data_IF_910231789420
#
_entry.id   IF_910231789420
#
_cell.length_a   1.000
_cell.length_b   1.000
_cell.length_c   1.000
_cell.angle_alpha   90.00
_cell.angle_beta   90.00
_cell.angle_gamma   90.00
#
_symmetry.space_group_name_H-M   'P 1'
#
loop_
_entity.id
_entity.type
_entity.pdbx_description
1 polymer ?
#
# COMPACT_ATOMS: atom_id res chain seq x y z
N UNK A 1 65.19 -51.57 20.54
CA UNK A 1 63.74 -51.27 20.66
C UNK A 1 63.19 -49.57 19.64
N UNK A 2 62.32 -49.63 18.77
CA UNK A 2 61.78 -48.80 18.20
C UNK A 2 60.30 -48.14 18.49
N UNK A 3 60.19 -46.73 18.63
CA UNK A 3 58.58 -46.11 18.99
C UNK A 3 58.47 -46.09 18.08
N UNK A 4 57.18 -46.61 17.63
CA UNK A 4 56.31 -45.58 16.60
C UNK A 4 55.19 -44.15 16.78
N UNK A 5 55.55 -43.89 16.63
CA UNK A 5 54.88 -42.41 16.85
C UNK A 5 53.27 -42.13 15.98
N UNK A 6 52.38 -42.49 16.47
CA UNK A 6 51.09 -42.69 15.87
C UNK A 6 50.70 -40.81 15.79
N UNK A 7 50.70 -40.31 14.66
CA UNK A 7 50.31 -39.04 14.25
C UNK A 7 48.75 -38.88 14.55
N UNK A 8 47.73 -38.27 14.99
CA UNK A 8 46.18 -38.20 15.38
C UNK A 8 46.01 -37.05 14.22
N UNK A 9 45.95 -37.08 13.20
CA UNK A 9 45.21 -35.98 12.06
C UNK A 9 43.54 -35.53 12.51
N UNK A 10 43.80 -34.30 13.03
CA UNK A 10 42.21 -33.66 13.54
C UNK A 10 41.96 -32.74 12.01
N UNK A 11 40.71 -33.65 11.74
CA UNK A 11 39.91 -32.87 10.35
C UNK A 11 39.24 -32.14 11.15
N UNK A 12 39.05 -30.68 10.89
CA UNK A 12 38.45 -29.54 11.28
C UNK A 12 37.12 -29.40 10.04
N UNK A 13 35.92 -30.06 10.59
CA UNK A 13 35.06 -29.83 9.84
C UNK A 13 34.30 -28.27 9.76
N UNK A 14 35.01 -27.34 8.83
CA UNK A 14 34.02 -26.52 8.64
C UNK A 14 32.88 -26.25 8.20
N UNK A 15 32.08 -25.90 9.44
CA UNK A 15 30.13 -25.91 9.09
C UNK A 15 30.24 -24.81 8.56
N UNK A 16 29.83 -24.40 6.85
CA UNK A 16 29.65 -23.44 6.42
C UNK A 16 28.26 -23.15 6.97
N UNK A 17 28.34 -22.19 7.57
CA UNK A 17 26.68 -21.80 7.85
C UNK A 17 26.37 -20.92 6.54
N UNK A 18 25.45 -20.75 5.79
CA UNK A 18 24.75 -20.29 4.71
C UNK A 18 23.58 -19.35 5.64
N UNK A 19 23.57 -18.40 5.48
CA UNK A 19 22.68 -16.79 6.06
C UNK A 19 21.40 -17.27 5.05
N UNK A 20 20.50 -17.78 5.55
CA UNK A 20 19.00 -18.29 5.23
C UNK A 20 18.87 -16.38 5.46
N UNK A 21 18.85 -15.80 4.04
CA UNK A 21 17.59 -14.63 3.55
C UNK A 21 16.20 -15.03 4.12
N UNK A 22 15.46 -14.69 5.34
CA UNK A 22 14.45 -14.63 5.25
C UNK A 22 13.50 -13.69 4.17
N UNK A 23 12.95 -14.27 3.05
CA UNK A 23 12.22 -12.90 2.52
C UNK A 23 11.27 -12.64 3.51
N UNK A 24 11.29 -11.27 3.62
CA UNK A 24 9.78 -10.54 4.35
C UNK A 24 9.01 -10.81 3.22
N UNK A 25 7.64 -11.51 4.14
CA UNK A 25 6.67 -11.80 2.98
C UNK A 25 6.37 -10.28 3.25
N UNK A 26 5.52 -9.64 1.90
CA UNK A 26 4.88 -8.19 1.81
C UNK A 26 3.61 -7.93 2.99
N UNK A 27 3.97 -7.20 4.28
CA UNK A 27 3.07 -6.83 4.81
C UNK A 27 1.74 -6.51 4.42
N UNK A 28 0.35 -7.35 4.02
CA UNK A 28 -0.62 -7.06 3.57
C UNK A 28 -1.10 -5.82 4.17
N UNK A 29 -1.17 -4.34 3.67
CA UNK A 29 -1.44 -2.90 4.05
C UNK A 29 -3.01 -2.85 4.19
N UNK A 30 -3.63 -2.86 5.76
CA UNK A 30 -4.80 -2.65 5.78
C UNK A 30 -5.58 -1.07 4.89
N UNK A 31 -4.62 -0.63 4.63
CA UNK A 31 -5.10 0.39 3.17
C UNK A 31 -4.70 0.32 2.20
N UNK A 32 -5.42 0.90 1.24
CA UNK A 32 -5.86 1.03 -0.17
C UNK A 32 -4.77 1.74 -0.63
N UNK A 33 -3.49 2.03 -1.28
CA UNK A 33 -2.56 2.32 -1.35
C UNK A 33 -1.44 2.15 -2.09
N UNK A 34 -2.15 1.47 -3.53
CA UNK A 34 -2.16 1.18 -4.71
C UNK A 34 -3.54 1.07 -5.96
N UNK A 35 -3.28 1.50 -7.19
CA UNK A 35 -4.29 1.39 -7.42
C UNK A 35 -4.69 0.20 -7.96
N UNK A 36 -5.79 -0.31 -8.00
CA UNK A 36 -6.57 -1.79 -7.41
C UNK A 36 -6.21 -2.33 -6.11
N UNK A 37 -6.25 -1.79 -5.51
CA UNK A 37 -5.82 -2.46 -4.13
C UNK A 37 -4.38 -3.02 -3.63
N UNK A 38 -3.41 -3.34 -4.75
CA UNK A 38 -2.21 -3.90 -4.93
C UNK A 38 -1.50 -4.02 -6.05
N UNK A 39 -0.08 -4.25 -6.24
CA UNK A 39 0.50 -4.48 -7.27
C UNK A 39 0.30 -5.60 -8.06
N UNK A 40 -0.82 -6.35 -7.71
CA UNK A 40 -1.24 -7.84 -8.22
C UNK A 40 -2.73 -7.16 -8.99
N UNK A 41 -3.08 -6.04 -8.66
CA UNK A 41 -4.60 -5.87 -9.07
C UNK A 41 -6.20 -6.48 -8.63
N UNK A 42 -5.52 -6.86 -7.61
CA UNK A 42 -6.19 -8.41 -6.75
C UNK A 42 -8.17 -7.80 -6.41
N UNK A 43 -7.72 -6.22 -6.31
CA UNK A 43 -8.79 -5.36 -5.56
C UNK A 43 -9.36 -6.09 -3.73
N UNK A 44 -8.19 -6.85 -3.79
CA UNK A 44 -8.83 -7.57 -2.22
C UNK A 44 -8.24 -6.73 -1.01
N UNK A 45 -9.39 -6.44 0.03
CA UNK A 45 -8.80 -6.03 1.11
C UNK A 45 -9.01 -7.17 2.16
N UNK A 46 -8.14 -7.20 2.96
CA UNK A 46 -8.20 -7.98 4.59
C UNK A 46 -9.33 -7.85 5.48
N UNK A 47 -9.77 -6.65 5.48
CA UNK A 47 -10.79 -5.89 6.32
C UNK A 47 -11.62 -6.61 6.30
N UNK A 48 -12.22 -7.10 7.63
CA UNK A 48 -13.63 -8.08 7.50
C UNK A 48 -14.51 -7.38 8.50
N UNK A 49 -14.81 -5.85 8.94
CA UNK A 49 -15.36 -5.17 9.70
C UNK A 49 -16.92 -5.11 8.96
N UNK A 50 -17.10 -4.93 7.69
CA UNK A 50 -18.47 -5.36 6.86
C UNK A 50 -18.68 -6.69 6.13
N UNK A 51 -19.69 -7.24 6.74
CA UNK A 51 -20.27 -8.50 6.54
C UNK A 51 -21.60 -8.77 5.83
N UNK A 52 -21.68 -9.88 5.26
CA UNK A 52 -23.24 -9.96 5.16
C UNK A 52 -24.62 -9.64 6.04
N UNK A 53 -23.99 -9.86 7.66
CA UNK A 53 -24.99 -9.39 8.21
C UNK A 53 -25.04 -7.98 8.86
N UNK A 54 -24.68 -7.40 8.37
CA UNK A 54 -24.23 -5.81 8.83
C UNK A 54 -23.93 -4.73 7.65
N UNK A 55 -23.76 -5.41 5.93
CA UNK A 55 -24.01 -4.22 5.35
C UNK A 55 -24.74 -3.16 4.58
N UNK A 56 -26.04 -3.91 5.39
CA UNK A 56 -27.74 -3.06 5.54
C UNK A 56 -27.47 -2.55 6.49
N UNK A 57 -26.92 -2.19 7.55
CA UNK A 57 -26.59 -1.02 8.25
C UNK A 57 -25.77 -0.10 8.41
N UNK A 58 -24.76 -0.09 6.76
CA UNK A 58 -24.21 1.16 6.55
C UNK A 58 -24.71 2.66 6.26
N UNK A 59 -23.97 3.40 6.71
CA UNK A 59 -24.78 4.84 6.78
C UNK A 59 -22.99 5.71 6.15
N UNK A 60 -23.76 6.70 5.68
CA UNK A 60 -22.79 7.60 5.25
C UNK A 60 -22.33 8.28 5.97
N UNK A 61 -20.97 8.17 6.31
CA UNK A 61 -20.18 8.66 7.47
C UNK A 61 -19.94 10.23 6.74
N UNK A 62 -19.90 10.67 5.64
CA UNK A 62 -19.31 12.09 5.47
C UNK A 62 -19.54 12.13 3.88
N UNK A 63 -19.89 13.15 3.24
CA UNK A 63 -19.51 13.71 1.76
C UNK A 63 -18.71 14.54 1.74
N UNK A 64 -18.11 14.61 0.35
CA UNK A 64 -17.04 15.61 0.12
C UNK A 64 -17.78 16.41 -1.16
N UNK A 65 -17.76 17.52 -1.43
CA UNK A 65 -18.22 18.45 -2.77
C UNK A 65 -17.14 18.23 -3.53
N UNK A 66 -16.79 17.72 -4.76
CA UNK A 66 -16.01 17.36 -5.61
C UNK A 66 -15.74 18.81 -6.35
N UNK A 67 -17.07 19.50 -6.74
CA UNK A 67 -16.71 20.72 -7.29
C UNK A 67 -17.38 20.31 -9.01
N UNK A 68 -17.99 21.21 -9.95
CA UNK A 68 -18.23 20.97 -10.89
C UNK A 68 -17.49 20.70 -11.89
N UNK A 69 -18.05 20.21 -13.37
CA UNK A 69 -16.91 19.36 -13.60
C UNK A 69 -15.46 18.42 -12.96
N UNK A 70 -15.76 17.90 -12.43
CA UNK A 70 -15.21 16.85 -11.90
C UNK A 70 -15.45 15.48 -12.50
N UNK A 71 -14.64 14.51 -13.02
CA UNK A 71 -14.20 13.18 -13.33
C UNK A 71 -14.29 12.16 -11.93
N UNK A 72 -15.18 11.16 -11.97
CA UNK A 72 -15.07 9.84 -11.28
C UNK A 72 -14.15 9.00 -11.24
N UNK A 73 -13.81 8.80 -12.95
CA UNK A 73 -12.96 7.88 -13.18
C UNK A 73 -11.63 7.75 -12.57
N UNK A 74 -11.60 7.63 -11.45
CA UNK A 74 -10.33 7.41 -10.85
C UNK A 74 -10.30 6.32 -9.44
N UNK A 75 -9.29 5.72 -8.89
CA UNK A 75 -9.33 5.01 -7.52
C UNK A 75 -8.84 5.64 -6.55
N UNK A 76 -9.48 6.33 -5.89
CA UNK A 76 -9.20 6.47 -4.68
C UNK A 76 -7.63 6.19 -4.09
N UNK A 77 -6.65 6.91 -3.20
CA UNK A 77 -5.80 6.20 -2.58
C UNK A 77 -6.05 6.81 -0.91
N UNK A 78 -6.03 5.60 -0.26
CA UNK A 78 -5.86 5.74 1.58
C UNK A 78 -4.50 5.20 1.86
N UNK A 79 -3.79 6.25 2.42
CA UNK A 79 -2.60 6.53 3.10
C UNK A 79 -3.11 6.59 4.61
N UNK A 80 -2.24 5.80 5.44
CA UNK A 80 -2.87 5.92 6.66
C UNK A 80 -4.04 6.63 7.04
N UNK A 81 -4.38 7.86 7.41
CA UNK A 81 -5.76 8.54 7.74
C UNK A 81 -5.81 9.22 6.47
N UNK A 82 -5.08 9.44 5.26
CA UNK A 82 -5.35 9.99 4.17
C UNK A 82 -5.56 9.93 3.02
N UNK A 83 -7.08 10.10 2.49
CA UNK A 83 -7.45 9.82 1.23
C UNK A 83 -7.32 10.78 0.40
N UNK A 84 -6.93 10.50 -0.52
CA UNK A 84 -6.28 11.18 -2.05
C UNK A 84 -7.35 10.70 -2.87
N UNK A 85 -7.97 11.91 -3.72
CA UNK A 85 -9.21 11.88 -4.84
C UNK A 85 -8.76 12.98 -6.01
N UNK A 86 -9.18 12.58 -7.04
CA UNK A 86 -9.18 13.72 -7.93
C UNK A 86 -10.39 14.36 -7.96
N UNK A 87 -10.31 16.32 -8.10
CA UNK A 87 -11.29 16.60 -7.42
C UNK A 87 -11.10 18.55 -8.10
N UNK A 88 -12.42 18.95 -8.01
CA UNK A 88 -12.05 20.31 -8.12
C UNK A 88 -11.17 20.67 -9.99
N UNK A 89 -11.52 20.02 -10.78
CA UNK A 89 -11.78 19.94 -12.17
C UNK A 89 -9.89 19.40 -12.18
N UNK A 90 -9.58 18.14 -11.70
CA UNK A 90 -8.25 17.68 -12.35
C UNK A 90 -7.08 17.72 -11.05
N UNK A 91 -7.28 18.54 -10.05
CA UNK A 91 -6.95 18.95 -8.57
C UNK A 91 -7.09 17.91 -7.95
N UNK A 92 -5.52 17.14 -7.43
CA UNK A 92 -5.31 16.02 -6.40
C UNK A 92 -5.67 17.16 -5.20
N UNK A 93 -6.79 16.25 -4.58
CA UNK A 93 -7.51 16.61 -3.08
C UNK A 93 -6.80 16.07 -2.40
N UNK A 94 -6.43 16.24 -0.68
CA UNK A 94 -5.91 15.32 0.27
C UNK A 94 -7.56 15.40 1.32
N UNK A 95 -7.95 14.31 1.87
CA UNK A 95 -9.13 14.60 2.68
C UNK A 95 -8.42 13.65 3.96
N UNK A 96 -9.27 14.18 5.20
CA UNK A 96 -8.83 13.17 6.27
C UNK A 96 -9.99 12.23 6.36
N UNK A 97 -9.50 11.51 5.81
CA UNK A 97 -10.00 9.79 5.90
C UNK A 97 -11.62 9.48 6.62
N UNK A 98 -11.39 10.27 8.40
CA UNK A 98 -12.25 9.82 8.93
C UNK A 98 -13.11 10.74 8.88
N UNK A 99 -12.85 12.09 8.87
CA UNK A 99 -14.03 13.22 8.47
C UNK A 99 -14.46 13.58 7.28
N UNK A 100 -13.96 13.05 6.24
CA UNK A 100 -14.07 14.29 4.86
C UNK A 100 -12.84 15.51 4.56
N UNK A 101 -12.81 16.00 5.71
CA UNK A 101 -12.26 17.52 5.94
C UNK A 101 -11.00 17.57 5.25
N UNK A 102 -11.37 18.54 4.23
CA UNK A 102 -10.25 19.07 3.35
C UNK A 102 -8.88 19.44 4.01
N UNK A 103 -7.54 18.44 3.77
CA UNK A 103 -6.32 19.17 4.67
C UNK A 103 -6.07 19.89 3.31
N UNK A 104 -5.85 19.58 1.68
CA UNK A 104 -4.60 20.57 0.63
C UNK A 104 -5.70 20.02 -0.53
N UNK A 105 -5.24 20.91 -1.15
CA UNK A 105 -5.54 20.51 -2.52
C UNK A 105 -4.21 20.98 -3.63
N UNK A 106 -4.14 20.11 -4.16
CA UNK A 106 -2.96 20.60 -5.53
C UNK A 106 -3.43 20.95 -7.03
N UNK A 107 -3.14 21.92 -7.53
CA UNK A 107 -3.92 21.68 -8.75
C UNK A 107 -2.62 21.70 -10.03
N UNK A 108 -2.56 20.94 -11.03
CA UNK A 108 -1.53 20.86 -11.74
C UNK A 108 -2.22 21.61 -13.06
N UNK A 109 -1.24 22.36 -13.41
CA UNK A 109 -1.28 23.29 -14.72
C UNK A 109 -1.41 22.36 -15.84
N UNK A 110 -2.39 23.49 -16.84
CA UNK A 110 -2.65 22.67 -17.97
C UNK A 110 -1.20 21.54 -18.87
N UNK A 111 -0.28 22.65 -18.68
CA UNK A 111 1.00 21.96 -19.37
C UNK A 111 1.64 20.57 -19.11
N UNK A 112 0.88 20.12 -18.11
CA UNK A 112 1.39 18.80 -17.63
C UNK A 112 0.38 17.66 -18.81
N UNK A 113 -0.40 17.66 -19.33
CA UNK A 113 -1.53 17.09 -19.96
C UNK A 113 -1.55 16.83 -21.04
N UNK A 114 -0.61 18.21 -21.94
CA UNK A 114 -0.36 17.57 -23.21
C UNK A 114 -2.09 18.24 -24.15
N UNK A 115 -2.99 19.11 -23.49
CA UNK A 115 -3.65 20.06 -23.92
C UNK A 115 -3.47 21.10 -24.53
N UNK A 116 -2.98 20.94 -25.65
CA UNK A 116 -2.76 22.30 -26.28
C UNK A 116 -4.60 22.71 -26.44
N UNK A 117 -4.67 24.07 -25.77
CA UNK A 117 -6.02 24.76 -25.97
C UNK A 117 -6.34 24.93 -27.69
#
# INVERSE_FOLDING_TARGET
MKATSIGSSLAVFALLVLPVTTVQGQQSSTGWTDYLGGPDGSHYSPLQQITPANVSKLEIAWTYEAGEGSSFSFCPLVVGNVAYVAAKQGALVALDASTGKELWVRRFGAERFGREA
#
